data_IF_277592543123
#
_entry.id   IF_277592543123
#
_cell.length_a   1.000
_cell.length_b   1.000
_cell.length_c   1.000
_cell.angle_alpha   90.00
_cell.angle_beta   90.00
_cell.angle_gamma   90.00
#
_symmetry.space_group_name_H-M   'P 1'
#
loop_
_entity.id
_entity.type
_entity.pdbx_description
1 polymer ?
#
# COMPACT_ATOMS: atom_id res chain seq x y z
N UNK A 1 0.30 -19.36 8.22
CA UNK A 1 -0.13 -20.67 8.93
C UNK A 1 0.94 -21.70 8.40
N UNK A 2 2.47 -21.52 7.55
CA UNK A 2 3.59 -22.79 6.84
C UNK A 2 4.98 -21.39 6.83
N UNK A 3 4.84 -22.26 8.48
CA UNK A 3 6.85 -21.74 8.35
C UNK A 3 7.36 -21.37 9.83
N UNK A 4 6.80 -22.41 10.91
CA UNK A 4 7.91 -22.33 11.76
C UNK A 4 7.68 -24.17 12.45
N UNK A 5 8.63 -25.39 12.86
CA UNK A 5 8.69 -25.94 13.26
C UNK A 5 8.92 -25.86 14.83
N UNK A 6 7.24 -25.14 14.96
CA UNK A 6 7.03 -25.02 16.60
C UNK A 6 6.00 -26.28 17.23
N UNK A 7 6.47 -26.94 18.35
CA UNK A 7 5.77 -27.88 18.71
C UNK A 7 4.48 -27.37 18.96
N UNK A 8 3.21 -28.03 18.88
CA UNK A 8 2.40 -27.55 18.97
C UNK A 8 1.42 -26.61 20.07
N UNK A 9 1.98 -27.60 21.50
CA UNK A 9 1.65 -26.87 22.59
C UNK A 9 2.50 -25.45 22.58
N UNK A 10 3.26 -24.77 21.88
CA UNK A 10 3.65 -23.73 22.12
C UNK A 10 2.38 -22.01 20.91
N UNK A 11 1.20 -22.86 20.71
CA UNK A 11 0.67 -22.32 19.33
C UNK A 11 -0.64 -21.53 20.01
N UNK A 12 -1.59 -22.55 21.61
CA UNK A 12 -2.48 -22.50 22.61
C UNK A 12 -2.76 -21.67 23.17
N UNK A 13 -1.72 -20.78 23.69
CA UNK A 13 -1.71 -19.51 24.87
C UNK A 13 -1.09 -18.09 24.58
N UNK A 14 -1.35 -17.64 23.72
CA UNK A 14 -1.25 -16.39 23.18
C UNK A 14 -2.05 -15.54 22.74
N UNK A 15 -2.67 -15.01 23.86
CA UNK A 15 -3.83 -13.92 23.80
C UNK A 15 -3.13 -12.91 23.39
N UNK A 16 -3.02 -12.21 22.78
CA UNK A 16 -2.40 -10.06 22.76
C UNK A 16 -3.20 -9.57 22.79
N UNK A 17 -2.82 -8.32 23.87
CA UNK A 17 -4.01 -7.89 24.51
C UNK A 17 -3.19 -6.40 23.85
N UNK A 18 -4.15 -5.80 23.42
CA UNK A 18 -4.13 -3.94 22.88
C UNK A 18 -4.24 -2.96 23.50
N UNK A 19 -3.43 -1.97 23.92
CA UNK A 19 -3.74 -1.07 24.88
C UNK A 19 -3.34 -0.06 23.94
N UNK A 20 -4.36 0.63 23.81
CA UNK A 20 -4.72 2.12 22.92
C UNK A 20 -4.29 3.21 24.05
N UNK A 21 -3.27 4.22 23.49
CA UNK A 21 -2.92 5.59 24.87
C UNK A 21 -3.00 6.96 24.04
N UNK A 22 -3.04 7.72 24.60
CA UNK A 22 -3.18 8.95 23.68
C UNK A 22 -1.91 9.52 22.74
N UNK A 23 -0.84 9.10 23.73
CA UNK A 23 0.83 9.69 22.81
C UNK A 23 1.43 8.66 22.67
N UNK A 24 2.47 8.63 21.97
CA UNK A 24 4.00 8.02 22.21
C UNK A 24 4.55 8.11 23.37
N UNK A 25 4.42 9.00 24.37
CA UNK A 25 5.18 8.73 24.95
C UNK A 25 4.41 8.16 26.26
N UNK A 26 3.20 7.73 25.97
CA UNK A 26 2.35 7.30 27.10
C UNK A 26 2.43 5.86 26.87
N UNK A 27 2.91 5.29 25.05
CA UNK A 27 2.99 3.95 25.16
C UNK A 27 4.51 3.77 25.50
N UNK A 28 5.15 4.43 25.60
CA UNK A 28 6.52 3.85 26.35
C UNK A 28 6.73 3.49 27.81
N UNK A 29 5.37 4.66 28.22
CA UNK A 29 5.09 4.99 29.56
C UNK A 29 4.63 3.73 30.01
N UNK A 30 3.21 2.97 29.32
CA UNK A 30 2.92 1.52 29.74
C UNK A 30 3.79 0.66 29.25
N UNK A 31 4.62 0.47 28.46
CA UNK A 31 5.89 -0.53 28.18
C UNK A 31 6.21 -0.68 29.70
N UNK A 32 7.11 0.67 30.38
CA UNK A 32 7.46 0.75 31.71
C UNK A 32 6.65 -0.31 32.83
N UNK A 33 5.11 0.23 32.70
CA UNK A 33 4.53 -0.30 33.48
C UNK A 33 4.56 -2.02 33.63
N UNK A 34 4.62 -2.42 32.31
CA UNK A 34 3.99 -3.97 32.11
C UNK A 34 5.57 -4.36 32.61
N UNK A 35 6.10 -3.91 32.17
CA UNK A 35 7.87 -4.80 32.40
C UNK A 35 7.59 -4.44 34.24
N UNK A 36 7.18 -3.98 35.35
CA UNK A 36 7.91 -3.38 36.27
C UNK A 36 6.56 -4.71 36.84
N UNK A 37 5.35 -5.11 36.41
CA UNK A 37 4.44 -5.83 36.68
C UNK A 37 5.05 -7.55 36.41
N UNK A 38 5.68 -7.91 35.20
CA UNK A 38 5.71 -8.74 34.93
C UNK A 38 7.57 -8.91 34.10
N UNK A 39 7.84 -9.88 33.99
CA UNK A 39 9.14 -10.27 33.89
C UNK A 39 9.09 -10.27 32.04
N UNK A 40 9.98 -9.11 30.99
CA UNK A 40 9.77 -9.17 29.76
C UNK A 40 11.12 -10.54 29.23
N UNK A 41 10.24 -10.80 28.39
CA UNK A 41 10.92 -12.05 27.59
C UNK A 41 11.76 -11.39 26.37
N UNK A 42 12.77 -10.79 26.53
CA UNK A 42 14.13 -10.09 26.22
C UNK A 42 14.17 -10.40 24.76
N UNK A 43 13.84 -11.66 24.52
CA UNK A 43 14.01 -11.94 22.47
C UNK A 43 12.63 -11.45 21.97
N UNK A 44 11.61 -11.04 22.36
CA UNK A 44 10.51 -10.55 22.34
C UNK A 44 9.76 -9.53 22.44
N UNK A 45 10.70 -8.22 22.44
CA UNK A 45 10.69 -7.02 23.02
C UNK A 45 10.52 -6.60 21.37
N UNK A 46 9.87 -5.86 20.58
CA UNK A 46 9.87 -4.67 19.14
C UNK A 46 9.05 -3.82 18.94
N UNK A 47 10.28 -2.71 18.69
CA UNK A 47 10.01 -1.67 18.89
C UNK A 47 9.28 -1.03 17.44
N UNK A 48 7.91 -1.19 16.63
CA UNK A 48 7.61 -0.60 15.59
C UNK A 48 7.19 0.59 15.27
N UNK A 49 7.25 1.70 16.80
CA UNK A 49 7.39 3.21 16.50
C UNK A 49 8.43 3.57 16.20
N UNK A 50 9.73 3.03 16.46
CA UNK A 50 10.75 3.84 15.95
C UNK A 50 11.28 3.40 14.94
N UNK A 51 11.03 1.54 14.87
CA UNK A 51 11.46 1.03 13.33
C UNK A 51 10.03 0.60 12.68
N UNK A 52 9.41 0.87 12.15
CA UNK A 52 8.14 0.88 11.16
C UNK A 52 8.30 -0.11 10.12
N UNK A 53 7.14 -1.21 10.41
CA UNK A 53 6.84 -1.71 9.30
C UNK A 53 7.16 -1.50 8.22
N UNK A 54 7.42 -1.73 6.60
CA UNK A 54 7.37 -1.86 5.56
C UNK A 54 6.14 -1.05 5.06
N UNK A 55 4.77 -1.74 5.51
CA UNK A 55 3.36 -1.19 5.50
C UNK A 55 2.85 -0.05 6.20
N UNK A 56 3.99 0.73 6.68
CA UNK A 56 3.90 1.97 7.65
C UNK A 56 3.29 1.64 9.00
N UNK A 57 3.15 0.25 9.66
CA UNK A 57 2.68 -0.10 10.76
C UNK A 57 3.50 0.18 11.83
N UNK A 58 2.84 0.93 12.80
CA UNK A 58 3.33 1.47 13.97
C UNK A 58 2.51 1.06 15.42
N UNK A 59 3.53 0.19 16.41
CA UNK A 59 3.06 -0.48 17.64
C UNK A 59 4.38 -0.99 18.42
N UNK A 60 4.44 -1.20 19.92
CA UNK A 60 5.24 -1.52 20.41
C UNK A 60 4.68 -3.06 21.07
N UNK A 61 5.42 -3.73 20.64
CA UNK A 61 5.24 -4.90 21.18
C UNK A 61 6.27 -5.76 21.59
N UNK A 62 5.38 -6.53 23.40
CA UNK A 62 6.37 -7.18 24.17
C UNK A 62 5.65 -8.56 24.55
N UNK A 63 6.25 -9.36 24.86
CA UNK A 63 5.71 -10.96 25.72
C UNK A 63 6.13 -10.84 27.03
N UNK A 64 5.64 -10.72 27.68
CA UNK A 64 5.94 -11.02 29.38
C UNK A 64 5.33 -12.35 29.75
N UNK A 65 5.75 -12.92 30.63
CA UNK A 65 5.75 -14.10 31.68
C UNK A 65 4.24 -13.60 32.77
N UNK A 66 2.74 -13.95 32.62
CA UNK A 66 2.10 -13.39 33.13
C UNK A 66 1.41 -14.29 34.22
N UNK A 67 0.35 -14.54 34.72
CA UNK A 67 -0.07 -15.34 36.07
C UNK A 67 0.31 -16.79 35.37
N UNK A 68 0.96 -17.43 36.23
CA UNK A 68 1.05 -19.07 35.88
C UNK A 68 1.94 -19.05 34.70
N UNK A 69 2.96 -18.54 35.07
CA UNK A 69 4.11 -18.56 33.66
C UNK A 69 3.56 -18.54 32.05
N UNK A 70 2.47 -18.66 32.46
CA UNK A 70 2.19 -18.04 30.45
C UNK A 70 2.48 -17.12 30.05
N UNK A 71 2.57 -17.28 28.86
CA UNK A 71 3.61 -15.76 27.96
C UNK A 71 2.00 -15.23 27.29
N UNK A 72 2.38 -14.02 27.63
CA UNK A 72 1.00 -12.91 27.68
C UNK A 72 1.79 -12.10 26.53
N UNK A 73 1.03 -11.39 25.70
CA UNK A 73 1.64 -10.87 24.82
C UNK A 73 1.10 -9.11 24.22
N UNK A 74 1.49 -8.11 24.27
CA UNK A 74 1.10 -6.87 24.53
C UNK A 74 1.69 -6.39 23.15
N UNK A 75 0.37 -5.26 22.95
CA UNK A 75 0.90 -4.30 22.01
C UNK A 75 -0.11 -3.41 22.02
N UNK A 76 0.78 -2.00 22.87
CA UNK A 76 0.51 -0.31 22.81
C UNK A 76 0.52 0.04 21.82
N UNK A 77 0.08 1.34 21.23
CA UNK A 77 0.15 1.88 20.23
C UNK A 77 -0.91 2.99 20.51
N UNK A 78 -0.78 4.25 19.97
CA UNK A 78 -2.12 5.08 19.51
C UNK A 78 -3.43 5.64 19.08
N UNK A 79 -3.93 6.18 19.23
CA UNK A 79 -5.33 6.08 18.79
C UNK A 79 -4.99 6.25 17.53
N UNK A 80 -4.39 7.07 16.69
CA UNK A 80 -3.67 7.42 15.46
C UNK A 80 -3.09 6.45 14.97
N UNK A 81 -2.57 5.24 15.03
CA UNK A 81 -1.39 4.47 15.19
C UNK A 81 -2.37 3.35 14.76
N UNK A 82 -3.37 3.17 15.66
CA UNK A 82 -4.35 2.12 15.55
C UNK A 82 -5.39 2.39 15.05
N UNK A 83 -5.66 3.83 13.97
CA UNK A 83 -6.68 3.80 12.94
C UNK A 83 -5.68 3.76 11.43
N UNK A 84 -4.29 3.85 11.66
CA UNK A 84 -3.69 3.37 10.35
C UNK A 84 -3.18 2.00 10.32
N UNK A 85 -3.24 1.41 11.41
CA UNK A 85 -3.30 -0.40 11.20
C UNK A 85 -4.23 -0.88 11.00
N UNK A 86 -5.86 -0.07 10.97
CA UNK A 86 -7.23 -0.73 10.73
C UNK A 86 -7.50 -0.23 9.01
N UNK A 87 -6.91 0.66 8.92
CA UNK A 87 -7.87 1.48 7.34
C UNK A 87 -6.58 1.83 6.70
N UNK A 88 -5.05 1.25 7.07
CA UNK A 88 -3.95 2.06 5.95
C UNK A 88 -4.11 3.22 5.82
N UNK A 89 -3.32 3.66 4.37
CA UNK A 89 -3.33 4.68 4.02
C UNK A 89 -4.07 5.45 3.63
N UNK A 90 -5.68 5.37 4.46
CA UNK A 90 -6.59 6.09 3.67
C UNK A 90 -6.74 6.95 5.16
N UNK A 91 -5.82 6.88 6.56
CA UNK A 91 -5.98 7.59 7.95
C UNK A 91 -4.80 8.58 7.38
N UNK A 92 -3.65 8.39 6.79
CA UNK A 92 -2.76 8.79 6.57
C UNK A 92 -2.43 10.37 5.96
N UNK A 93 -3.84 10.63 4.78
CA UNK A 93 -4.33 11.29 4.08
C UNK A 93 -4.90 12.39 4.84
N UNK A 94 -6.06 12.27 6.12
CA UNK A 94 -6.68 12.91 6.88
C UNK A 94 -5.67 13.48 7.71
N UNK A 95 -4.67 13.14 8.03
CA UNK A 95 -3.62 13.72 8.78
C UNK A 95 -2.88 14.78 8.01
N UNK A 96 -2.45 14.37 7.24
CA UNK A 96 -1.65 15.67 6.60
C UNK A 96 -1.97 16.73 5.77
N UNK A 97 -3.57 16.43 5.54
CA UNK A 97 -4.53 18.27 5.31
C UNK A 97 -4.59 19.09 6.84
N UNK A 98 -4.00 17.94 8.17
CA UNK A 98 -4.52 19.08 9.11
C UNK A 98 -2.81 20.18 9.57
N UNK A 99 -1.57 19.39 8.52
CA UNK A 99 -0.45 20.49 9.00
C UNK A 99 0.59 21.17 7.85
N UNK A 100 -0.57 21.05 7.22
CA UNK A 100 -0.26 22.62 5.82
C UNK A 100 -0.84 23.27 5.37
N UNK A 101 -1.44 24.58 5.73
CA UNK A 101 -2.24 25.40 4.93
C UNK A 101 -1.25 25.96 3.78
N UNK A 102 -1.59 25.54 2.59
CA UNK A 102 -1.07 25.88 1.41
C UNK A 102 -0.91 24.19 0.52
N UNK A 103 -0.50 23.40 0.49
CA UNK A 103 -0.33 22.65 -0.53
C UNK A 103 -1.67 21.98 -1.07
N UNK A 104 -2.03 22.44 -1.97
CA UNK A 104 -2.81 22.54 -3.12
C UNK A 104 -2.09 21.21 -4.09
N UNK A 105 -2.29 20.26 -3.64
CA UNK A 105 -2.73 18.80 -4.34
C UNK A 105 -4.33 18.60 -4.26
N UNK A 106 -4.32 18.61 -5.79
CA UNK A 106 -5.58 18.42 -6.65
C UNK A 106 -6.11 17.10 -5.51
N UNK A 107 -7.52 17.28 -5.31
CA UNK A 107 -7.93 16.10 -4.32
C UNK A 107 -8.51 15.09 -5.26
N UNK A 108 -7.79 13.85 -4.70
CA UNK A 108 -7.96 12.94 -5.91
C UNK A 108 -9.64 12.60 -6.34
N UNK A 109 -9.94 12.15 -7.65
CA UNK A 109 -11.36 12.15 -8.31
C UNK A 109 -12.08 11.27 -7.18
N UNK A 110 -11.91 10.53 -6.52
CA UNK A 110 -12.50 9.62 -5.38
C UNK A 110 -13.13 9.95 -4.44
N UNK A 111 -12.20 11.37 -4.14
CA UNK A 111 -12.42 12.44 -3.04
C UNK A 111 -13.98 12.69 -3.44
N UNK A 112 -14.16 13.25 -4.50
CA UNK A 112 -14.88 14.22 -4.72
C UNK A 112 -16.09 13.66 -5.06
N UNK A 113 -16.00 12.24 -5.64
CA UNK A 113 -17.24 11.26 -5.54
C UNK A 113 -17.74 10.61 -4.08
N UNK A 114 -16.85 10.43 -3.50
CA UNK A 114 -17.30 10.46 -2.01
C UNK A 114 -18.29 11.36 -1.41
N UNK A 115 -17.78 12.78 -1.65
CA UNK A 115 -18.75 14.08 -1.44
C UNK A 115 -19.82 14.55 -1.83
N UNK A 116 -19.68 14.25 -3.86
CA UNK A 116 -21.07 14.51 -4.50
C UNK A 116 -22.12 13.27 -3.65
N UNK A 117 -21.78 12.45 -3.44
CA UNK A 117 -22.78 11.35 -2.90
C UNK A 117 -23.11 11.33 -1.77
N UNK A 118 -22.64 11.40 -1.23
CA UNK A 118 -22.89 12.27 0.56
C UNK A 118 -24.13 13.25 0.50
N UNK A 119 -24.08 13.65 -0.19
CA UNK A 119 -25.15 14.83 -0.76
C UNK A 119 -26.49 14.54 -1.30
N UNK A 120 -26.98 13.13 -1.88
CA UNK A 120 -27.62 12.28 -2.57
C UNK A 120 -28.18 11.12 -2.33
N UNK A 121 -28.34 10.78 -0.72
CA UNK A 121 -28.31 9.27 -0.19
C UNK A 121 -29.13 9.35 0.91
N UNK A 122 -30.79 9.53 0.81
CA UNK A 122 -31.57 9.60 2.18
C UNK A 122 -31.55 8.68 2.95
N UNK A 123 -30.86 6.90 2.49
CA UNK A 123 -30.65 6.07 3.36
C UNK A 123 -29.23 5.44 3.41
N UNK A 124 -28.84 5.24 5.11
CA UNK A 124 -27.45 5.21 4.93
C UNK A 124 -27.58 3.56 5.09
N UNK A 125 -28.19 2.30 5.06
CA UNK A 125 -27.70 1.25 5.29
C UNK A 125 -27.75 0.29 4.39
N UNK A 126 -28.08 0.68 2.74
CA UNK A 126 -28.17 -0.27 1.96
C UNK A 126 -26.76 0.45 1.21
N UNK A 127 -26.68 1.97 1.19
CA UNK A 127 -25.43 2.11 0.97
C UNK A 127 -24.29 1.84 1.64
N UNK A 128 -24.22 1.45 2.55
CA UNK A 128 -22.67 0.66 3.51
C UNK A 128 -22.90 -0.19 2.86
N UNK A 129 -23.36 -1.40 2.74
CA UNK A 129 -23.61 -2.65 2.33
C UNK A 129 -23.07 -2.69 0.29
N UNK A 130 -23.75 -1.93 -0.39
CA UNK A 130 -23.09 -1.76 -1.46
C UNK A 130 -21.60 -1.22 -1.59
N UNK A 131 -21.47 -0.06 -0.69
CA UNK A 131 -20.27 0.27 -0.44
C UNK A 131 -18.98 -0.63 -0.47
N UNK A 132 -18.71 -1.29 1.09
CA UNK A 132 -17.92 -2.28 1.69
C UNK A 132 -17.83 -2.99 0.36
N UNK A 133 -18.47 -3.93 -0.37
CA UNK A 133 -18.20 -4.90 -1.07
C UNK A 133 -17.26 -4.75 -2.65
N UNK A 134 -17.46 -3.42 -2.93
CA UNK A 134 -16.81 -2.77 -4.30
C UNK A 134 -15.31 -1.36 -4.20
N UNK A 135 -15.60 -0.83 -2.84
CA UNK A 135 -14.01 -0.11 -2.71
C UNK A 135 -13.23 -0.28 -2.09
N UNK A 136 -13.23 -1.42 -1.05
CA UNK A 136 -12.52 -2.23 0.24
C UNK A 136 -11.76 -3.24 -0.59
N UNK A 137 -12.07 -3.96 -1.63
CA UNK A 137 -12.14 -5.59 -1.35
C UNK A 137 -11.14 -5.56 -2.74
N UNK A 138 -10.57 -4.59 -3.45
CA UNK A 138 -9.77 -4.61 -5.29
C UNK A 138 -8.79 -3.97 -4.77
N UNK A 139 -7.88 -3.40 -4.16
CA UNK A 139 -6.87 -2.54 -4.26
C UNK A 139 -5.70 -3.30 -3.63
N UNK A 140 -4.55 -3.50 -3.96
CA UNK A 140 -3.20 -3.00 -3.96
C UNK A 140 -2.52 -1.89 -3.60
N UNK A 141 -1.68 -2.13 -2.72
CA UNK A 141 -0.47 -1.04 -2.48
C UNK A 141 0.92 -1.60 -2.35
N UNK A 142 1.77 -0.80 -3.35
CA UNK A 142 2.76 -1.10 -3.92
C UNK A 142 4.24 -0.41 -3.70
N UNK A 143 5.24 -0.50 -3.47
CA UNK A 143 6.71 0.17 -2.95
C UNK A 143 6.91 0.68 -4.45
N UNK A 144 8.20 1.79 -4.19
CA UNK A 144 9.01 2.23 -5.48
C UNK A 144 10.34 1.93 -4.57
N UNK A 145 11.88 1.81 -5.39
CA UNK A 145 12.62 1.43 -4.55
C UNK A 145 13.36 2.49 -3.60
N UNK A 146 12.58 3.71 -3.51
CA UNK A 146 13.12 5.03 -2.64
C UNK A 146 11.78 4.80 -1.49
N UNK A 147 11.10 3.88 -1.33
CA UNK A 147 9.99 3.32 -0.45
C UNK A 147 8.50 4.54 -0.55
N UNK A 148 8.44 5.04 -1.92
CA UNK A 148 7.27 5.77 -1.95
C UNK A 148 5.98 4.51 -2.17
N UNK A 149 4.92 4.78 -1.60
CA UNK A 149 3.98 4.06 -2.18
C UNK A 149 2.49 4.12 -2.91
N UNK A 150 2.29 3.50 -3.49
CA UNK A 150 1.03 3.65 -4.85
C UNK A 150 0.38 2.79 -4.82
N UNK A 151 -1.38 3.49 -4.93
CA UNK A 151 -2.02 2.30 -4.98
C UNK A 151 -2.62 2.27 -6.52
N UNK A 152 -2.77 0.99 -6.24
CA UNK A 152 -3.22 0.31 -8.08
C UNK A 152 -4.65 -0.79 -7.48
N UNK A 153 -5.43 -1.30 -8.51
CA UNK A 153 -6.54 -2.06 -8.84
C UNK A 153 -5.95 -3.37 -8.50
N UNK A 154 -6.27 -4.58 -7.52
CA UNK A 154 -5.76 -5.70 -7.30
C UNK A 154 -5.32 -6.20 -8.88
N UNK A 155 -4.67 -7.26 -9.39
CA UNK A 155 -4.19 -7.87 -10.90
C UNK A 155 -3.61 -6.82 -11.43
N UNK A 156 -3.77 -5.35 -10.96
CA UNK A 156 -2.39 -4.17 -11.72
C UNK A 156 -1.39 -4.54 -11.92
N UNK A 157 -0.53 -4.67 -12.61
CA UNK A 157 0.84 -5.16 -13.27
C UNK A 157 1.64 -4.17 -13.33
N UNK A 158 3.27 -4.39 -13.89
CA UNK A 158 4.41 -3.37 -13.67
C UNK A 158 3.93 -2.27 -14.87
N UNK A 159 3.41 -2.33 -15.99
CA UNK A 159 2.94 -1.53 -16.63
C UNK A 159 1.78 -0.44 -16.06
N UNK A 160 0.96 -0.97 -15.36
CA UNK A 160 -0.06 0.09 -15.22
C UNK A 160 0.70 0.86 -13.83
N UNK A 161 1.44 0.57 -13.06
CA UNK A 161 2.65 0.84 -11.47
C UNK A 161 3.55 2.17 -12.51
N UNK A 162 4.17 1.76 -13.72
CA UNK A 162 5.19 2.23 -14.37
C UNK A 162 3.90 3.40 -15.22
N UNK A 163 3.19 3.66 -15.54
CA UNK A 163 2.41 5.14 -15.60
C UNK A 163 1.63 5.45 -14.89
N UNK A 164 1.52 4.99 -13.81
CA UNK A 164 1.57 5.92 -12.38
C UNK A 164 2.51 6.58 -11.74
N UNK A 165 3.50 6.30 -11.96
CA UNK A 165 5.13 6.67 -11.78
C UNK A 165 5.23 7.62 -12.38
N UNK A 166 4.88 7.51 -13.46
CA UNK A 166 5.74 8.50 -14.75
C UNK A 166 4.94 7.96 -16.32
N UNK A 167 4.84 9.40 -16.86
CA UNK A 167 4.28 8.32 -18.70
C UNK A 167 5.58 7.99 -19.58
N UNK A 168 6.64 8.79 -19.28
CA UNK A 168 7.63 8.55 -19.75
C UNK A 168 8.26 6.96 -19.45
N UNK A 169 8.28 6.96 -18.46
CA UNK A 169 8.67 5.26 -17.48
C UNK A 169 7.50 4.39 -17.91
N UNK A 170 6.66 4.58 -18.52
CA UNK A 170 5.76 3.43 -18.92
C UNK A 170 5.95 3.32 -20.57
N UNK A 171 6.24 4.14 -21.22
CA UNK A 171 6.53 4.82 -22.83
C UNK A 171 7.67 3.59 -22.45
N UNK A 172 8.69 3.92 -21.96
CA UNK A 172 10.19 3.17 -22.07
C UNK A 172 10.02 1.89 -21.01
N UNK A 173 8.99 1.62 -20.56
CA UNK A 173 9.31 0.16 -19.96
C UNK A 173 9.94 -0.82 -20.27
N UNK A 174 10.65 -1.69 -20.33
CA UNK A 174 11.44 -2.90 -20.97
C UNK A 174 11.28 -4.05 -20.12
N UNK A 175 10.81 -4.43 -18.57
CA UNK A 175 11.43 -4.93 -17.78
C UNK A 175 10.71 -4.86 -16.25
N UNK A 176 10.92 -5.07 -14.95
CA UNK A 176 10.61 -5.18 -13.99
C UNK A 176 11.86 -6.07 -13.04
N UNK A 177 11.43 -5.39 -11.63
CA UNK A 177 12.13 -6.24 -10.91
C UNK A 177 10.76 -5.95 -9.75
N UNK A 178 10.77 -7.39 -9.22
CA UNK A 178 9.46 -7.18 -7.86
C UNK A 178 10.21 -7.77 -6.57
N UNK A 179 10.52 -7.27 -5.85
CA UNK A 179 11.27 -7.98 -4.52
C UNK A 179 12.57 -7.98 -4.91
N UNK A 180 13.42 -7.44 -5.48
CA UNK A 180 14.97 -7.75 -6.24
C UNK A 180 14.82 -8.98 -7.41
N UNK A 181 13.74 -9.12 -7.83
CA UNK A 181 13.65 -10.38 -8.58
C UNK A 181 13.06 -10.11 -10.01
N UNK A 182 13.69 -10.33 -11.22
CA UNK A 182 13.63 -10.21 -12.57
C UNK A 182 11.81 -11.10 -12.57
N UNK A 183 10.79 -10.01 -13.18
CA UNK A 183 9.65 -10.20 -13.29
C UNK A 183 9.25 -10.16 -15.12
N UNK A 184 8.38 -10.34 -15.18
CA UNK A 184 7.36 -9.91 -16.59
C UNK A 184 7.04 -8.93 -16.42
N UNK A 185 6.40 -7.77 -17.29
CA UNK A 185 5.32 -7.07 -17.18
C UNK A 185 3.93 -7.07 -16.89
N UNK A 186 3.53 -8.29 -17.57
CA UNK A 186 2.20 -9.34 -17.21
C UNK A 186 2.05 -9.87 -15.79
N UNK A 187 3.40 -9.58 -15.08
CA UNK A 187 3.06 -10.52 -13.83
C UNK A 187 2.05 -9.82 -13.01
N UNK A 188 1.29 -10.29 -12.20
CA UNK A 188 0.18 -9.24 -11.19
C UNK A 188 1.08 -9.05 -10.04
N UNK A 189 0.76 -7.88 -9.73
CA UNK A 189 1.22 -7.40 -8.10
C UNK A 189 0.57 -8.05 -7.23
N UNK A 190 1.26 -7.82 -6.07
CA UNK A 190 0.66 -8.32 -4.85
C UNK A 190 0.82 -6.69 -3.64
N UNK A 191 -0.19 -6.75 -2.52
CA UNK A 191 0.25 -5.67 -1.84
C UNK A 191 1.17 -6.34 -1.15
N UNK A 192 1.88 -5.21 -0.96
CA UNK A 192 3.68 -5.10 -0.35
C UNK A 192 4.48 -4.99 -1.00
N UNK A 193 4.18 -5.53 -2.33
CA UNK A 193 5.61 -5.57 -3.41
C UNK A 193 6.08 -4.28 -3.70
N UNK A 194 7.63 -3.87 -3.46
CA UNK A 194 8.31 -3.33 -4.28
C UNK A 194 8.39 -3.75 -5.50
N UNK A 195 8.59 -2.57 -6.45
CA UNK A 195 8.35 -2.28 -7.75
C UNK A 195 9.20 -1.56 -8.09
N UNK A 196 10.93 -2.45 -9.04
CA UNK A 196 11.48 -1.23 -10.09
C UNK A 196 10.99 -1.23 -11.32
N UNK A 197 10.85 -0.62 -12.03
CA UNK A 197 10.59 -0.44 -13.75
C UNK A 197 11.97 -0.72 -14.33
N UNK A 198 12.01 -1.26 -15.12
CA UNK A 198 13.60 -1.17 -16.00
C UNK A 198 13.18 -0.35 -17.24
N UNK A 199 14.23 0.69 -17.75
CA UNK A 199 13.74 1.53 -19.10
C UNK A 199 14.29 1.18 -19.81
N UNK A 200 14.57 1.05 -21.17
CA UNK A 200 15.14 1.69 -22.04
C UNK A 200 14.91 2.30 -22.68
N UNK A 201 16.01 3.41 -22.65
CA UNK A 201 16.47 4.37 -23.25
C UNK A 201 16.00 4.59 -24.77
N UNK A 202 16.01 3.60 -25.73
CA UNK A 202 16.17 3.74 -26.84
C UNK A 202 14.62 3.29 -27.30
N UNK A 203 13.96 2.95 -26.82
CA UNK A 203 12.63 2.62 -26.81
C UNK A 203 11.48 3.63 -27.23
N UNK A 204 11.17 3.52 -28.77
CA UNK A 204 10.07 4.52 -29.09
C UNK A 204 8.88 4.97 -28.30
N UNK A 205 8.42 3.74 -27.93
CA UNK A 205 7.06 4.25 -27.17
C UNK A 205 6.71 2.52 -26.95
N UNK A 206 5.51 2.22 -26.09
CA UNK A 206 5.12 1.23 -25.42
C UNK A 206 4.67 0.29 -26.40
N UNK A 207 4.64 -0.89 -25.79
CA UNK A 207 4.08 -2.41 -26.44
C UNK A 207 2.41 -1.82 -26.93
N UNK A 208 1.94 -2.36 -27.74
CA UNK A 208 0.16 -1.92 -28.00
C UNK A 208 -0.35 -3.37 -27.34
N UNK A 209 0.72 -4.30 -27.05
CA UNK A 209 -0.02 -5.42 -26.70
C UNK A 209 -0.29 -5.86 -24.91
N UNK A 210 0.48 -4.61 -24.57
CA UNK A 210 0.30 -4.37 -23.38
C UNK A 210 -1.20 -3.87 -22.60
N UNK A 211 -1.89 -3.85 -23.88
CA UNK A 211 -3.64 -3.44 -23.92
C UNK A 211 -4.36 -4.60 -23.44
N UNK A 212 -3.57 -6.04 -23.63
CA UNK A 212 -4.19 -7.30 -22.94
C UNK A 212 -4.52 -7.35 -21.57
N UNK A 213 -3.22 -6.85 -20.82
CA UNK A 213 -3.21 -7.15 -19.59
C UNK A 213 -3.32 -6.03 -18.34
N UNK A 214 -2.78 -4.78 -18.91
CA UNK A 214 -3.28 -3.29 -18.12
C UNK A 214 -4.52 -3.52 -17.59
N UNK A 215 -4.93 -2.58 -16.38
CA UNK A 215 -5.82 -3.02 -15.61
C UNK A 215 -5.98 -1.25 -15.47
N UNK A 216 -5.41 -0.87 -15.62
CA UNK A 216 -5.79 0.86 -15.28
C UNK A 216 -6.31 1.42 -16.53
N UNK A 217 -7.22 2.20 -16.83
CA UNK A 217 -8.03 3.31 -17.39
C UNK A 217 -6.72 4.44 -18.15
N UNK A 218 -5.75 4.92 -17.09
CA UNK A 218 -5.02 5.30 -17.21
C UNK A 218 -3.44 4.76 -18.01
N UNK A 219 -3.44 3.84 -18.07
CA UNK A 219 -2.43 3.18 -18.48
C UNK A 219 -2.76 2.60 -19.97
N UNK A 220 -4.09 2.38 -20.11
CA UNK A 220 -4.81 2.20 -21.64
C UNK A 220 -4.82 2.99 -22.02
N UNK A 221 -5.43 3.95 -21.62
CA UNK A 221 -5.55 5.76 -22.68
C UNK A 221 -4.30 6.42 -22.98
N UNK A 222 -2.90 6.03 -22.26
CA UNK A 222 -1.44 6.65 -22.25
C UNK A 222 -1.30 5.70 -23.24
N UNK A 223 -1.16 4.48 -23.52
CA UNK A 223 -0.65 3.19 -24.42
C UNK A 223 -1.18 3.70 -25.99
N UNK A 224 -2.72 3.56 -26.05
CA UNK A 224 -3.14 3.93 -27.34
C UNK A 224 -3.12 5.12 -27.63
N UNK A 225 -3.04 6.26 -27.21
CA UNK A 225 -2.34 7.93 -27.67
C UNK A 225 -0.99 7.27 -28.27
N UNK A 226 0.01 7.37 -27.25
CA UNK A 226 1.49 6.84 -27.71
C UNK A 226 1.29 5.90 -29.25
N UNK A 227 0.46 4.84 -29.10
CA UNK A 227 0.44 3.36 -30.22
C UNK A 227 -0.19 4.53 -31.74
N UNK A 228 -1.04 5.52 -31.31
CA UNK A 228 -1.83 6.05 -32.41
C UNK A 228 -0.72 7.30 -33.06
N UNK A 229 0.00 8.04 -31.96
CA UNK A 229 0.84 8.98 -32.50
C UNK A 229 2.18 8.43 -33.38
N UNK A 230 2.79 7.25 -32.67
CA UNK A 230 4.02 6.57 -33.87
C UNK A 230 3.11 5.87 -35.03
N UNK A 231 2.17 5.83 -35.31
CA UNK A 231 1.41 4.98 -36.46
C UNK A 231 1.48 6.42 -37.22
N UNK A 232 0.69 7.67 -37.13
CA UNK A 232 1.02 8.68 -37.54
C UNK A 232 2.28 9.33 -38.28
N UNK A 233 2.99 9.50 -37.27
CA UNK A 233 4.27 9.90 -37.42
C UNK A 233 5.45 8.58 -38.61
N UNK A 234 4.84 7.47 -38.57
CA UNK A 234 5.48 6.26 -39.51
C UNK A 234 4.74 7.27 -40.98
N UNK A 235 3.63 7.21 -41.17
CA UNK A 235 2.44 7.29 -42.40
C UNK A 235 3.11 8.60 -42.94
N UNK A 236 3.43 9.79 -42.14
CA UNK A 236 4.27 11.38 -42.65
C UNK A 236 5.34 11.20 -43.09
N UNK A 237 6.04 9.90 -42.54
CA UNK A 237 7.35 10.06 -43.46
C UNK A 237 7.38 9.29 -44.76
N UNK A 238 6.17 8.33 -44.79
CA UNK A 238 6.09 7.64 -46.25
C UNK A 238 5.73 8.64 -47.07
N UNK A 239 4.65 9.88 -46.77
CA UNK A 239 4.55 10.57 -47.54
C UNK A 239 5.30 12.14 -47.82
N UNK A 240 6.39 12.44 -46.99
CA UNK A 240 6.94 12.94 -47.34
C UNK A 240 8.45 12.80 -47.66
N UNK A 241 8.20 11.50 -48.07
CA UNK A 241 9.26 10.92 -48.95
C UNK A 241 9.15 10.15 -50.29
N UNK A 242 7.68 10.91 -50.70
CA UNK A 242 7.94 10.80 -51.95
C UNK A 242 7.71 11.90 -52.73
#
# INVERSE_FOLDING_TARGET
>A
MQKKDRKFDEIYDVFALRIIVPSISDCYKTLGIIHSLWRPKSDRIKDYIAVPKPNGYRSLHTTVYGPDNKACEFQIRTQEMHEESLYGIAAHWHYKEKSEPGSSKQQPRWVKDILNIQRHAENTSDFIDKMKVDVFHNRIFVFSPEGDVFDLPEGATPVDFAYVVHTEIGNKASGALINNKMATLDTELRNGDQVEIIIDKNRKGPNRDWLKFVKTNRAKDKIRHASSQSRFDQIKKIIQGI
#
